data_IF_559155922621
#
_entry.id   IF_559155922621
#
_cell.length_a   1.000
_cell.length_b   1.000
_cell.length_c   1.000
_cell.angle_alpha   90.00
_cell.angle_beta   90.00
_cell.angle_gamma   90.00
#
_symmetry.space_group_name_H-M   'P 1'
#
loop_
_entity.id
_entity.type
_entity.pdbx_description
1 polymer ?
#
# COMPACT_ATOMS: atom_id res chain seq x y z
N UNK A 1 -9.77 4.91 -1.78
CA UNK A 1 -9.32 5.73 -1.22
C UNK A 1 -8.42 6.09 -1.58
N UNK A 2 -7.72 7.22 -0.99
CA UNK A 2 -6.49 7.81 -0.74
C UNK A 2 -6.32 8.41 0.65
N UNK A 3 -5.15 8.14 1.20
CA UNK A 3 -4.66 8.42 2.67
C UNK A 3 -2.83 9.18 2.55
N UNK A 4 -2.88 10.21 3.29
CA UNK A 4 -1.57 10.97 3.08
C UNK A 4 -0.84 10.33 4.57
N UNK A 5 -0.09 9.87 4.07
CA UNK A 5 1.01 8.99 5.34
C UNK A 5 2.08 10.03 5.67
N UNK A 6 2.25 10.18 7.39
CA UNK A 6 3.35 10.79 7.61
C UNK A 6 4.05 10.11 9.02
N UNK A 7 4.93 10.17 9.43
CA UNK A 7 5.59 9.61 10.64
C UNK A 7 7.23 10.13 10.32
N UNK A 8 7.82 9.96 11.16
CA UNK A 8 9.16 10.43 11.60
C UNK A 8 9.98 8.98 10.60
N UNK A 9 9.80 8.30 10.24
CA UNK A 9 10.50 7.49 9.21
C UNK A 9 10.17 7.61 7.60
N UNK A 10 9.02 7.62 7.63
CA UNK A 10 8.68 8.19 6.39
C UNK A 10 9.50 9.94 5.86
N UNK A 11 8.99 10.85 6.91
CA UNK A 11 9.64 12.32 6.69
C UNK A 11 11.32 11.38 6.57
N UNK A 12 12.23 10.88 6.76
CA UNK A 12 13.58 10.94 6.10
C UNK A 12 13.66 10.54 4.88
N UNK A 13 12.51 9.84 4.21
CA UNK A 13 12.62 9.80 2.79
C UNK A 13 11.55 10.50 1.88
N UNK A 14 10.95 10.78 2.66
CA UNK A 14 9.80 11.38 0.88
C UNK A 14 9.07 12.66 1.92
N UNK A 15 9.25 14.04 1.66
CA UNK A 15 8.55 14.95 1.92
C UNK A 15 7.13 14.98 1.86
N UNK A 16 6.36 14.36 0.45
CA UNK A 16 5.16 13.97 0.83
C UNK A 16 5.25 12.65 0.44
N UNK A 17 3.96 11.61 0.79
CA UNK A 17 3.49 10.31 0.75
C UNK A 17 2.22 10.08 0.59
N UNK A 18 1.60 10.00 -0.67
CA UNK A 18 -0.06 9.57 -0.53
C UNK A 18 0.13 7.88 -1.11
N UNK A 19 -0.88 7.27 -0.70
CA UNK A 19 -1.66 6.15 -0.92
C UNK A 19 -2.57 6.38 -1.15
N UNK A 20 -2.79 5.34 -2.38
CA UNK A 20 -4.33 5.26 -3.18
C UNK A 20 -4.57 3.56 -3.25
N UNK A 21 -5.83 3.61 -2.68
CA UNK A 21 -6.31 1.86 -2.98
C UNK A 21 -7.56 1.78 -3.46
N UNK A 22 -7.64 0.71 -4.48
CA UNK A 22 -8.73 0.51 -5.48
C UNK A 22 -8.53 -0.42 -5.10
N UNK A 23 -9.62 -1.23 -5.21
CA UNK A 23 -10.54 -2.51 -4.80
C UNK A 23 -11.53 -2.75 -5.59
N UNK A 24 -11.54 -3.40 -6.50
CA UNK A 24 -12.62 -4.30 -7.46
C UNK A 24 -12.79 -5.58 -7.38
N UNK A 25 -13.83 -6.35 -7.40
CA UNK A 25 -14.68 -7.33 -7.13
C UNK A 25 -14.18 -8.34 -8.66
N UNK A 26 -13.50 -9.80 -8.16
CA UNK A 26 -13.57 -10.31 -9.59
C UNK A 26 -15.35 -10.99 -9.75
N UNK A 27 -15.29 -11.19 -10.98
CA UNK A 27 -16.46 -12.17 -11.28
C UNK A 27 -16.83 -13.27 -10.25
N UNK A 28 -17.91 -13.53 -10.22
CA UNK A 28 -18.14 -14.74 -9.55
C UNK A 28 -17.73 -14.77 -7.78
N UNK A 29 -17.64 -14.19 -7.28
CA UNK A 29 -17.06 -13.90 -6.09
C UNK A 29 -15.57 -14.42 -5.44
N UNK A 30 -14.97 -14.84 -6.91
CA UNK A 30 -13.39 -15.30 -6.39
C UNK A 30 -12.99 -14.22 -5.94
N UNK A 31 -12.74 -13.63 -5.08
CA UNK A 31 -12.19 -12.41 -4.42
C UNK A 31 -12.19 -11.29 -5.20
N UNK A 32 -11.02 -10.61 -4.97
CA UNK A 32 -11.43 -8.84 -5.70
C UNK A 32 -9.46 -8.43 -5.61
N UNK A 33 -9.62 -8.40 -7.42
CA UNK A 33 -8.23 -7.21 -7.27
C UNK A 33 -8.01 -5.45 -6.78
N UNK A 34 -6.85 -5.81 -6.05
CA UNK A 34 -6.33 -5.30 -5.46
C UNK A 34 -5.04 -4.43 -5.53
N UNK A 35 -5.44 -2.41 -6.18
CA UNK A 35 -4.47 -1.79 -7.14
C UNK A 35 -4.10 -0.81 -5.66
N UNK A 36 -2.87 -0.66 -4.71
CA UNK A 36 -2.32 0.15 -4.12
C UNK A 36 -1.24 1.02 -4.80
N UNK A 37 -1.59 1.93 -4.98
CA UNK A 37 -0.43 3.28 -5.81
C UNK A 37 -0.04 4.36 -4.99
N UNK A 38 1.32 4.42 -5.00
CA UNK A 38 1.98 5.33 -3.78
C UNK A 38 2.53 6.58 -5.05
N UNK A 39 2.02 7.63 -4.45
CA UNK A 39 2.27 9.15 -4.92
C UNK A 39 3.36 9.93 -4.03
N UNK A 40 5.00 10.09 -4.22
CA UNK A 40 5.86 10.22 -3.29
C UNK A 40 6.43 11.87 -4.15
N UNK A 41 7.37 12.29 -2.95
CA UNK A 41 8.15 12.97 -3.56
C UNK A 41 9.58 12.89 -2.45
N UNK A 42 10.55 12.75 -3.39
CA UNK A 42 12.02 11.94 -2.38
C UNK A 42 12.25 13.55 -1.69
N UNK A 43 13.04 13.12 -0.29
CA UNK A 43 13.44 14.24 0.07
C UNK A 43 14.50 15.10 -0.77
N UNK A 44 15.57 13.78 -1.11
CA UNK A 44 16.78 14.14 -2.74
C UNK A 44 16.71 12.96 -2.99
N UNK A 45 17.67 13.43 -4.14
CA UNK A 45 17.56 12.17 -5.55
C UNK A 45 18.19 11.06 -5.35
N UNK A 46 18.71 11.03 -4.40
CA UNK A 46 19.98 10.03 -4.16
C UNK A 46 19.18 8.88 -3.14
N UNK A 47 17.73 9.13 -2.98
CA UNK A 47 17.05 8.16 -2.54
C UNK A 47 16.55 6.92 -3.38
N UNK A 48 16.57 5.52 -2.95
CA UNK A 48 16.03 4.66 -3.77
C UNK A 48 14.60 4.85 -4.20
N UNK A 49 14.45 4.27 -5.02
CA UNK A 49 12.94 4.04 -5.30
C UNK A 49 12.37 2.83 -4.08
N UNK A 50 11.17 3.62 -3.96
CA UNK A 50 10.61 2.69 -2.78
C UNK A 50 10.02 1.43 -3.35
N UNK A 51 10.76 0.42 -3.96
CA UNK A 51 10.65 -0.79 -4.18
C UNK A 51 9.75 -1.92 -2.95
N UNK A 52 11.25 -1.36 -1.44
CA UNK A 52 11.21 -2.31 -0.18
C UNK A 52 10.10 -2.07 0.04
N UNK A 53 8.76 -0.29 -0.22
CA UNK A 53 7.95 -0.11 0.49
C UNK A 53 6.66 -0.86 0.14
N UNK A 54 6.72 -1.03 -1.44
CA UNK A 54 5.53 -1.37 -2.23
C UNK A 54 5.38 -2.98 -1.74
N UNK A 55 6.78 -3.83 -2.11
CA UNK A 55 6.86 -5.38 -1.59
C UNK A 55 6.38 -5.78 0.07
N UNK A 56 6.20 -4.56 1.21
CA UNK A 56 5.99 -4.46 2.33
C UNK A 56 4.51 -4.22 2.43
N UNK A 57 3.58 -3.23 1.40
CA UNK A 57 2.47 -3.43 1.59
C UNK A 57 1.63 -4.39 0.93
N UNK A 58 2.44 -4.96 -0.08
CA UNK A 58 1.72 -6.40 -0.89
C UNK A 58 1.99 -7.31 0.29
N UNK A 59 2.66 -7.47 0.85
CA UNK A 59 2.70 -8.73 1.93
C UNK A 59 1.75 -8.64 2.73
N UNK A 60 1.70 -7.03 3.62
CA UNK A 60 0.75 -6.13 4.85
C UNK A 60 -0.66 -7.08 4.26
N UNK A 61 -0.91 -6.42 2.68
CA UNK A 61 -2.31 -6.73 2.09
C UNK A 61 -2.47 -7.95 2.20
N UNK A 62 -1.90 -8.81 1.67
CA UNK A 62 -2.30 -10.08 1.95
C UNK A 62 -2.16 -11.23 3.23
N UNK A 63 -1.44 -10.72 4.07
CA UNK A 63 -1.60 -10.74 5.49
C UNK A 63 -3.03 -10.59 6.40
N UNK A 64 -3.75 -9.86 5.97
CA UNK A 64 -4.52 -8.67 5.94
C UNK A 64 -5.81 -9.37 5.31
N UNK A 65 -5.66 -9.69 4.33
CA UNK A 65 -6.87 -10.95 3.27
C UNK A 65 -6.77 -12.08 4.03
N UNK A 66 -5.63 -12.91 4.54
CA UNK A 66 -5.76 -13.87 5.62
C UNK A 66 -6.35 -14.00 6.82
N UNK A 67 -6.53 -13.09 7.43
CA UNK A 67 -7.22 -12.59 8.61
C UNK A 67 -8.58 -12.42 8.45
N UNK A 68 -9.07 -11.50 7.53
CA UNK A 68 -10.08 -11.28 6.83
C UNK A 68 -10.75 -12.22 6.86
N UNK A 69 -10.42 -13.55 6.00
CA UNK A 69 -11.12 -14.33 5.59
C UNK A 69 -11.45 -15.74 6.73
N UNK A 70 -10.52 -15.24 7.90
CA UNK A 70 -10.92 -16.50 8.97
C UNK A 70 -11.69 -15.96 10.03
N UNK A 71 -12.01 -14.65 9.84
CA UNK A 71 -13.21 -13.97 10.58
C UNK A 71 -14.36 -14.58 9.92
N UNK A 72 -15.17 -14.87 8.62
CA UNK A 72 -16.16 -15.34 8.02
C UNK A 72 -16.05 -16.28 8.07
N UNK A 73 -15.62 -17.52 8.53
CA UNK A 73 -15.46 -18.98 8.65
C UNK A 73 -16.40 -19.54 10.34
#
# INVERSE_FOLDING_TARGET
MTMKMSGTEIQKHFKTLKGTIAITSIEDGDGSHVVWTFDFEKVHKDIDDSHSIIDETVKYLKELDEVLLKFHE
#
